data_IF_052108450071
#
_entry.id   IF_052108450071
#
_cell.length_a   1.000
_cell.length_b   1.000
_cell.length_c   1.000
_cell.angle_alpha   90.00
_cell.angle_beta   90.00
_cell.angle_gamma   90.00
#
_symmetry.space_group_name_H-M   'P 1'
#
loop_
_entity.id
_entity.type
_entity.pdbx_description
1 polymer ?
#
# COMPACT_ATOMS: atom_id res chain seq x y z
N UNK A 1 -6.49 -4.89 7.51
CA UNK A 1 -5.77 -3.63 7.26
C UNK A 1 -7.36 -2.89 6.90
N UNK A 2 -8.15 -2.71 6.84
CA UNK A 2 -8.66 -1.47 6.12
C UNK A 2 -9.38 -1.00 7.04
N UNK A 3 -9.98 -1.42 8.52
CA UNK A 3 -10.66 -0.90 9.10
C UNK A 3 -9.52 -0.44 9.72
N UNK A 4 -8.39 -0.49 10.26
CA UNK A 4 -7.20 0.27 10.75
C UNK A 4 -6.75 1.29 10.12
N UNK A 5 -6.89 1.09 8.56
CA UNK A 5 -6.56 2.32 7.88
C UNK A 5 -7.64 3.39 7.95
N UNK A 6 -8.84 2.88 7.97
CA UNK A 6 -9.94 4.04 8.41
C UNK A 6 -9.61 4.89 9.47
N UNK A 7 -9.48 4.21 10.39
CA UNK A 7 -9.07 5.14 12.01
C UNK A 7 -8.20 5.82 12.14
N UNK A 8 -6.79 5.45 10.94
CA UNK A 8 -5.49 6.55 10.97
C UNK A 8 -5.84 7.63 9.74
N UNK A 9 -6.50 7.20 8.86
CA UNK A 9 -7.25 8.23 8.08
C UNK A 9 -8.09 9.42 8.03
N UNK A 10 -8.97 8.72 9.13
CA UNK A 10 -9.85 9.98 9.76
C UNK A 10 -9.04 10.52 10.97
N UNK A 11 -8.64 9.62 11.71
CA UNK A 11 -7.51 10.71 12.80
C UNK A 11 -6.37 11.85 12.52
N UNK A 12 -6.38 11.72 11.56
CA UNK A 12 -5.19 12.38 10.70
C UNK A 12 -5.30 13.33 9.40
N UNK A 13 -7.12 13.06 8.95
CA UNK A 13 -7.45 13.75 7.96
C UNK A 13 -6.78 13.64 6.27
N UNK A 14 -6.28 11.91 6.12
CA UNK A 14 -6.06 11.62 4.89
C UNK A 14 -7.08 10.90 3.67
N UNK A 15 -6.67 11.34 2.59
CA UNK A 15 -6.94 10.42 1.57
C UNK A 15 -7.11 9.12 1.75
N UNK A 16 -8.40 7.78 2.04
CA UNK A 16 -8.06 6.68 1.79
C UNK A 16 -8.88 5.97 0.65
N UNK A 17 -8.36 5.41 0.14
CA UNK A 17 -8.24 4.73 -1.50
C UNK A 17 -8.53 3.11 -0.95
N UNK A 18 -9.33 2.76 -1.10
CA UNK A 18 -9.68 1.15 -1.01
C UNK A 18 -9.94 0.43 -2.72
N UNK A 19 -8.10 0.34 -3.32
CA UNK A 19 -8.29 0.16 -4.28
C UNK A 19 -9.28 -1.29 -4.89
N UNK A 20 -9.37 -2.00 -3.91
CA UNK A 20 -10.19 -3.35 -4.22
C UNK A 20 -9.74 -4.21 -5.08
N UNK A 21 -8.78 -4.15 -6.85
CA UNK A 21 -8.02 -4.77 -7.20
C UNK A 21 -6.70 -4.38 -7.81
N UNK A 22 -5.54 -5.69 -7.38
CA UNK A 22 -4.00 -4.67 -7.93
C UNK A 22 -4.04 -5.16 -9.36
N UNK A 23 -5.20 -5.88 -10.29
CA UNK A 23 -5.31 -5.73 -11.77
C UNK A 23 -6.74 -6.28 -12.01
N UNK A 24 -7.13 -5.20 -13.10
CA UNK A 24 -6.31 -4.04 -13.82
C UNK A 24 -6.50 -2.75 -12.49
N UNK A 25 -5.30 -2.18 -12.92
CA UNK A 25 -5.02 -0.78 -11.56
C UNK A 25 -6.33 0.12 -12.18
N UNK A 26 -6.56 1.00 -11.01
CA UNK A 26 -7.65 2.40 -11.27
C UNK A 26 -6.54 3.52 -11.92
N UNK A 27 -5.87 3.38 -13.19
CA UNK A 27 -5.03 4.19 -13.19
C UNK A 27 -5.44 5.37 -13.15
N UNK A 28 -6.35 5.69 -13.72
CA UNK A 28 -7.31 7.25 -13.28
C UNK A 28 -7.48 7.83 -11.80
N UNK A 29 -7.68 7.10 -11.15
CA UNK A 29 -7.45 7.07 -9.57
C UNK A 29 -6.51 7.32 -9.16
N UNK A 30 -5.31 6.38 -9.67
CA UNK A 30 -3.63 6.85 -9.09
C UNK A 30 -3.75 8.02 -9.60
N UNK A 31 -3.57 7.93 -11.07
CA UNK A 31 -2.86 9.85 -11.49
C UNK A 31 -3.42 11.10 -10.75
N UNK A 32 -5.02 10.51 -10.32
CA UNK A 32 -5.83 11.78 -9.54
C UNK A 32 -5.01 11.98 -8.02
N UNK A 33 -4.80 10.78 -7.38
CA UNK A 33 -4.44 10.84 -6.21
C UNK A 33 -2.86 11.34 -6.32
N UNK A 34 -2.12 10.78 -7.55
CA UNK A 34 -1.22 11.34 -7.26
C UNK A 34 -0.30 12.74 -7.86
N UNK A 35 -1.30 13.36 -8.45
CA UNK A 35 -1.43 14.56 -8.64
C UNK A 35 -1.97 15.87 -7.22
N UNK A 36 -2.45 15.07 -6.83
CA UNK A 36 -3.24 15.91 -5.23
C UNK A 36 -2.31 15.81 -3.93
N UNK A 37 -1.23 15.36 -3.94
CA UNK A 37 -0.87 14.34 -2.56
C UNK A 37 0.63 14.51 -3.00
N UNK A 38 1.36 14.80 -1.64
CA UNK A 38 3.03 14.70 -1.68
C UNK A 38 3.43 13.86 -1.61
N UNK A 39 2.82 13.02 -0.83
CA UNK A 39 3.20 11.36 0.25
C UNK A 39 2.23 10.94 -0.58
N UNK A 40 2.67 9.26 -0.80
CA UNK A 40 1.54 8.01 -1.01
C UNK A 40 2.09 7.06 -0.11
N UNK A 41 1.22 6.50 0.50
CA UNK A 41 1.37 5.10 1.42
C UNK A 41 0.51 3.65 0.59
N UNK A 42 0.90 2.90 0.83
CA UNK A 42 0.43 1.34 0.06
C UNK A 42 0.48 0.91 1.03
N UNK A 43 -1.14 -0.08 1.41
CA UNK A 43 -0.99 -0.69 2.39
C UNK A 43 -1.24 -2.28 1.78
N UNK A 44 -0.95 -3.42 2.44
CA UNK A 44 -1.14 -4.64 1.69
C UNK A 44 -0.86 -6.22 2.98
N UNK A 45 -2.05 -7.29 2.93
CA UNK A 45 -1.21 -8.24 3.59
C UNK A 45 -0.33 -8.98 2.80
N UNK A 46 0.74 -8.25 1.84
CA UNK A 46 1.10 -9.40 1.20
C UNK A 46 2.75 -8.79 1.24
N UNK A 47 3.89 -9.82 0.71
CA UNK A 47 4.76 -9.56 0.29
C UNK A 47 5.26 -7.91 -0.47
N UNK A 48 5.69 -7.02 -0.30
CA UNK A 48 5.99 -5.61 -0.85
C UNK A 48 6.64 -5.93 -1.94
N UNK A 49 7.75 -6.84 -1.68
CA UNK A 49 8.20 -7.30 -3.38
C UNK A 49 6.99 -7.98 -4.25
N UNK A 50 6.87 -7.00 -5.51
CA UNK A 50 5.77 -7.69 -6.51
C UNK A 50 4.34 -7.45 -6.18
N UNK A 51 3.96 -6.84 -5.20
CA UNK A 51 2.98 -6.71 -4.84
C UNK A 51 2.14 -5.41 -5.07
N UNK A 52 1.09 -5.11 -4.70
CA UNK A 52 0.62 -3.92 -5.04
C UNK A 52 1.49 -2.87 -4.80
N UNK A 53 2.23 -2.37 -4.02
CA UNK A 53 2.71 -1.39 -3.76
C UNK A 53 3.64 -1.14 -4.77
N UNK A 54 4.15 -2.41 -5.39
CA UNK A 54 5.47 -2.50 -6.72
C UNK A 54 4.65 -2.07 -7.78
N UNK A 55 3.65 -2.68 -7.91
CA UNK A 55 2.88 -2.32 -9.21
C UNK A 55 2.49 -0.56 -9.58
N UNK A 56 1.96 -0.01 -7.91
CA UNK A 56 1.60 1.39 -8.19
C UNK A 56 2.79 2.45 -8.35
N UNK A 57 3.83 2.25 -8.05
CA UNK A 57 5.32 2.12 -7.78
C UNK A 57 5.80 2.25 -9.93
N UNK A 58 5.40 1.07 -10.14
CA UNK A 58 5.61 0.92 -11.57
C UNK A 58 5.24 1.67 -11.97
N UNK A 59 3.66 1.78 -12.26
CA UNK A 59 2.69 2.42 -12.91
C UNK A 59 2.91 4.27 -12.41
N UNK A 60 3.20 4.56 -11.74
CA UNK A 60 3.82 5.64 -11.24
C UNK A 60 4.94 6.58 -11.94
N UNK A 61 6.25 5.66 -12.11
CA UNK A 61 7.45 5.89 -12.67
C UNK A 61 6.93 6.59 -14.42
N UNK A 62 5.78 4.79 -14.81
CA UNK A 62 5.70 4.80 -16.36
C UNK A 62 5.44 6.46 -16.65
N UNK A 63 4.15 6.90 -16.24
CA UNK A 63 3.85 8.10 -16.52
C UNK A 63 4.70 9.48 -15.88
N UNK A 64 5.65 9.52 -15.44
CA UNK A 64 6.16 10.15 -14.80
C UNK A 64 6.35 11.17 -13.23
N UNK A 65 5.33 10.19 -12.99
CA UNK A 65 4.61 11.02 -11.22
C UNK A 65 5.64 10.56 -10.37
N UNK A 66 6.76 10.57 -10.36
CA UNK A 66 7.95 9.75 -9.26
C UNK A 66 7.52 11.21 -8.00
N UNK A 67 6.91 9.93 -6.99
CA UNK A 67 6.44 10.88 -5.89
C UNK A 67 6.85 9.47 -4.16
N UNK A 68 7.43 10.27 -3.44
CA UNK A 68 7.91 9.49 -1.87
C UNK A 68 6.48 8.78 -1.71
N UNK A 69 7.37 7.27 -1.89
CA UNK A 69 6.30 6.19 -1.77
C UNK A 69 6.38 5.31 -0.55
N UNK A 70 5.83 5.35 0.38
CA UNK A 70 6.55 4.31 1.43
C UNK A 70 5.13 3.43 1.26
N UNK A 71 6.06 2.28 1.09
CA UNK A 71 4.98 0.66 0.85
C UNK A 71 5.27 -0.30 2.03
N UNK A 72 3.79 -0.51 2.75
CA UNK A 72 3.80 -1.17 4.20
C UNK A 72 2.90 -2.81 3.93
N UNK A 73 3.87 -3.19 3.93
CA UNK A 73 3.14 -4.98 3.78
C UNK A 73 4.61 -6.01 4.77
N UNK A 74 3.97 -7.05 3.90
CA UNK A 74 5.03 -8.25 3.95
C UNK A 74 6.58 -8.09 4.03
N UNK A 75 7.48 -7.87 5.01
CA UNK A 75 8.84 -7.74 4.49
C UNK A 75 9.12 -9.43 3.75
N UNK A 76 10.19 -9.55 2.77
CA UNK A 76 10.49 -10.41 1.91
C UNK A 76 11.48 -11.62 2.76
N UNK A 77 11.37 -11.83 3.66
CA UNK A 77 11.42 -13.25 4.36
C UNK A 77 10.47 -14.49 4.59
N UNK A 78 10.80 -15.48 4.96
CA UNK A 78 9.96 -16.99 5.45
C UNK A 78 9.38 -16.33 6.72
N UNK A 79 8.08 -15.84 6.87
CA UNK A 79 7.17 -16.18 7.91
C UNK A 79 6.83 -17.72 8.72
N UNK A 80 7.39 -18.58 9.72
CA UNK A 80 7.07 -19.59 10.00
C UNK A 80 5.67 -19.97 9.92
N UNK A 81 4.88 -20.85 9.93
CA UNK A 81 3.46 -21.43 10.20
C UNK A 81 3.42 -21.14 11.89
N UNK A 82 2.42 -20.58 12.20
CA UNK A 82 1.95 -19.98 13.20
C UNK A 82 0.41 -19.31 13.68
N UNK A 83 0.01 -19.15 14.31
CA UNK A 83 -1.67 -18.00 14.45
C UNK A 83 -1.25 -16.79 13.73
N UNK A 84 -1.76 -16.10 13.31
CA UNK A 84 -1.36 -14.83 12.98
C UNK A 84 -1.06 -13.90 13.73
N UNK A 85 -1.55 -13.74 14.95
CA UNK A 85 -1.15 -12.87 16.18
C UNK A 85 0.30 -13.06 16.28
N UNK A 86 1.00 -14.03 16.25
CA UNK A 86 2.47 -14.44 16.41
C UNK A 86 3.23 -14.01 15.39
N UNK A 87 2.60 -14.57 14.04
CA UNK A 87 2.85 -14.23 12.30
C UNK A 87 3.33 -12.71 12.65
N UNK A 88 2.33 -11.46 12.73
CA UNK A 88 2.73 -10.26 13.16
C UNK A 88 3.43 -10.08 14.36
N UNK A 89 3.60 -10.52 15.00
CA UNK A 89 4.62 -10.16 16.17
C UNK A 89 6.44 -10.42 16.12
N UNK A 90 6.51 -11.39 14.57
CA UNK A 90 7.74 -11.50 13.95
C UNK A 90 8.06 -10.29 13.04
N UNK A 91 7.22 -9.45 13.13
CA UNK A 91 6.83 -8.46 11.56
C UNK A 91 7.41 -7.29 12.17
N UNK A 92 7.42 -7.14 13.88
CA UNK A 92 7.49 -5.98 14.30
C UNK A 92 9.18 -5.73 14.70
#
# INVERSE_FOLDING_TARGET
MLDEAKIVAEKHNYTLVDMRFIKPLDEALLQKVADSHELLVTLEENAIQGGAGSFVNEYLQNIGKIKPLVMLGIPDFFVPQSTQAEAYAILD
#
